data_IF_528291859795
#
_entry.id   IF_528291859795
#
_cell.length_a   1.000
_cell.length_b   1.000
_cell.length_c   1.000
_cell.angle_alpha   90.00
_cell.angle_beta   90.00
_cell.angle_gamma   90.00
#
_symmetry.space_group_name_H-M   'P 1'
#
loop_
_entity.id
_entity.type
_entity.pdbx_description
1 polymer ?
#
# COMPACT_ATOMS: atom_id res chain seq x y z
N UNK A 1 9.34 -10.09 2.91
CA UNK A 1 9.90 -9.25 2.92
C UNK A 1 8.57 -8.00 2.46
N UNK A 2 8.18 -7.09 3.42
CA UNK A 2 7.54 -5.63 2.72
C UNK A 2 8.42 -4.74 2.46
N UNK A 3 8.12 -3.73 1.21
CA UNK A 3 8.25 -2.49 0.83
C UNK A 3 7.45 -1.75 1.52
N UNK A 4 8.10 -0.65 2.26
CA UNK A 4 6.74 0.59 3.00
C UNK A 4 6.41 1.46 1.90
N UNK A 5 5.06 0.93 1.45
CA UNK A 5 4.45 2.06 0.34
C UNK A 5 3.09 2.90 0.97
N UNK A 6 2.64 3.76 0.49
CA UNK A 6 1.49 4.84 0.26
C UNK A 6 0.72 4.49 -0.58
N UNK A 7 -0.77 4.13 0.03
CA UNK A 7 -1.83 4.43 -0.57
C UNK A 7 -3.06 5.09 -0.80
N UNK A 8 -3.85 5.43 -2.02
CA UNK A 8 -5.00 6.21 -1.62
C UNK A 8 -6.06 5.45 -2.49
N UNK A 9 -7.25 5.61 -1.96
CA UNK A 9 -8.22 5.50 -3.10
C UNK A 9 -8.49 6.69 -4.00
N UNK A 10 -8.51 6.52 -5.17
CA UNK A 10 -8.96 7.98 -5.90
C UNK A 10 -10.22 6.94 -6.74
N UNK A 11 -10.76 9.24 -6.89
CA UNK A 11 -12.26 8.60 -8.55
C UNK A 11 -11.25 8.75 -9.53
N UNK A 12 -11.56 7.88 -10.43
CA UNK A 12 -11.32 8.01 -12.09
C UNK A 12 -12.06 9.06 -12.64
N UNK A 13 -12.76 10.28 -12.07
CA UNK A 13 -13.57 10.62 -13.27
C UNK A 13 -15.19 10.29 -13.93
N UNK A 14 -15.72 10.68 -14.09
CA UNK A 14 -16.57 9.87 -15.67
C UNK A 14 -15.90 9.99 -16.76
N UNK A 15 -15.18 9.05 -16.87
CA UNK A 15 -14.21 8.35 -18.53
C UNK A 15 -15.88 8.00 -19.15
N UNK A 16 -15.25 7.95 -20.84
CA UNK A 16 -15.87 7.33 -21.97
C UNK A 16 -16.79 6.04 -21.85
N UNK A 17 -16.63 5.81 -21.24
CA UNK A 17 -17.67 4.57 -20.19
C UNK A 17 -18.57 4.65 -19.79
N UNK A 18 -19.93 5.20 -20.03
CA UNK A 18 -21.06 5.63 -19.21
C UNK A 18 -21.58 4.77 -18.18
N UNK A 19 -20.89 4.32 -17.22
CA UNK A 19 -21.28 3.71 -16.30
C UNK A 19 -21.03 5.28 -14.94
N UNK A 20 -22.55 5.49 -15.04
CA UNK A 20 -22.86 6.84 -13.62
C UNK A 20 -22.25 6.77 -12.50
N UNK A 21 -21.39 5.31 -11.92
CA UNK A 21 -20.68 5.46 -10.65
C UNK A 21 -18.85 5.63 -11.00
N UNK A 22 -18.54 6.85 -10.30
CA UNK A 22 -17.34 7.24 -10.33
C UNK A 22 -16.64 6.16 -10.24
N UNK A 23 -15.56 5.33 -10.97
CA UNK A 23 -14.76 4.08 -10.86
C UNK A 23 -13.83 4.71 -9.84
N UNK A 24 -13.80 3.81 -8.53
CA UNK A 24 -12.71 4.07 -8.15
C UNK A 24 -11.75 3.23 -8.10
N UNK A 25 -10.33 3.80 -8.14
CA UNK A 25 -9.11 2.54 -7.87
C UNK A 25 -8.06 3.00 -6.78
N UNK A 26 -7.48 2.07 -6.52
CA UNK A 26 -6.22 2.37 -5.59
C UNK A 26 -5.14 3.13 -6.61
N UNK A 27 -4.09 3.68 -6.24
CA UNK A 27 -2.72 4.20 -6.21
C UNK A 27 -1.96 4.01 -4.95
N UNK A 28 -0.97 3.47 -5.44
CA UNK A 28 0.19 3.04 -4.57
C UNK A 28 1.85 3.72 -5.04
N UNK A 29 2.67 4.07 -4.17
CA UNK A 29 3.87 4.98 -4.10
C UNK A 29 4.76 3.88 -3.15
N UNK A 30 6.34 3.76 -3.55
CA UNK A 30 6.95 3.25 -2.66
C UNK A 30 7.99 3.85 -3.01
N UNK A 31 9.17 4.29 -2.07
CA UNK A 31 10.60 4.60 -1.63
C UNK A 31 11.11 3.17 -1.75
N UNK A 32 10.62 1.92 -1.52
CA UNK A 32 11.41 0.81 -1.79
C UNK A 32 12.41 0.80 -0.93
N UNK A 33 11.65 1.10 -0.02
CA UNK A 33 12.53 0.81 1.72
C UNK A 33 12.30 -0.57 2.60
N UNK A 34 13.29 -1.48 2.33
CA UNK A 34 12.47 -3.06 2.73
C UNK A 34 12.51 -3.38 4.14
N UNK A 35 11.69 -4.09 4.67
CA UNK A 35 11.79 -4.47 6.06
C UNK A 35 11.45 -5.55 6.29
N UNK A 36 11.35 -6.29 7.45
CA UNK A 36 10.72 -7.67 7.64
C UNK A 36 9.74 -7.42 8.11
N UNK A 37 8.57 -8.07 7.89
CA UNK A 37 7.32 -8.12 8.74
C UNK A 37 7.43 -8.49 10.30
N UNK A 38 8.10 -9.15 10.49
CA UNK A 38 8.20 -8.73 11.60
C UNK A 38 9.46 -8.09 12.50
N UNK A 39 9.97 -7.51 11.94
CA UNK A 39 10.97 -6.49 12.65
C UNK A 39 9.82 -5.31 12.64
N UNK A 40 8.94 -5.21 11.56
CA UNK A 40 8.16 -3.90 11.87
C UNK A 40 6.74 -3.88 12.82
N UNK A 41 6.21 -5.30 12.70
CA UNK A 41 5.79 -5.98 13.97
C UNK A 41 6.23 -5.85 15.57
N UNK A 42 7.95 -5.61 15.56
CA UNK A 42 8.41 -5.62 16.77
C UNK A 42 8.07 -4.40 17.36
N UNK A 43 8.84 -3.14 16.23
CA UNK A 43 8.96 -1.96 15.88
C UNK A 43 7.89 -1.17 16.56
N UNK A 44 6.36 -2.11 16.02
CA UNK A 44 5.06 -1.33 16.15
C UNK A 44 4.92 -1.79 17.51
N UNK A 45 5.20 -2.49 18.53
CA UNK A 45 4.61 -3.14 19.63
C UNK A 45 5.73 -2.34 20.39
N UNK A 46 7.11 -1.93 19.97
CA UNK A 46 7.45 -1.31 21.04
C UNK A 46 7.29 0.40 21.28
N UNK A 47 6.95 1.01 19.84
CA UNK A 47 6.03 2.51 19.55
C UNK A 47 4.94 2.15 20.43
N UNK A 48 3.85 1.53 20.20
CA UNK A 48 2.57 1.65 21.09
C UNK A 48 2.90 1.10 22.86
N UNK A 49 4.23 0.87 23.00
CA UNK A 49 4.72 0.81 24.78
C UNK A 49 4.98 1.92 25.41
N UNK A 50 5.60 2.91 24.71
CA UNK A 50 6.43 4.27 24.93
C UNK A 50 5.17 5.11 25.82
N UNK A 51 5.62 5.72 26.81
CA UNK A 51 4.90 6.67 27.68
C UNK A 51 3.64 7.44 26.73
N UNK A 52 4.06 8.21 25.65
CA UNK A 52 3.11 8.64 24.45
C UNK A 52 3.14 7.30 23.03
N UNK A 53 2.48 6.64 23.18
CA UNK A 53 2.29 5.41 22.84
C UNK A 53 2.60 6.33 20.55
N UNK A 54 2.78 5.56 20.17
CA UNK A 54 2.57 6.25 18.48
C UNK A 54 1.63 5.16 17.62
N UNK A 55 1.29 5.83 16.87
CA UNK A 55 -0.07 4.83 15.75
C UNK A 55 1.38 4.43 15.06
N UNK A 56 0.79 3.18 14.61
CA UNK A 56 1.95 2.08 13.78
C UNK A 56 2.47 3.07 12.31
N UNK A 57 1.98 3.93 11.63
CA UNK A 57 2.69 3.92 10.38
C UNK A 57 3.10 6.03 10.36
N UNK A 58 3.13 6.30 12.32
CA UNK A 58 3.42 7.65 12.15
C UNK A 58 4.72 6.75 12.73
N UNK A 59 5.31 6.15 13.44
CA UNK A 59 6.06 5.59 14.07
C UNK A 59 7.19 4.84 12.42
N UNK A 60 6.47 3.80 11.70
CA UNK A 60 6.79 3.71 10.56
C UNK A 60 7.44 4.66 9.47
N UNK A 61 6.66 5.56 9.58
CA UNK A 61 7.58 7.05 8.43
C UNK A 61 9.11 7.56 9.29
N UNK A 62 9.34 6.98 10.43
CA UNK A 62 10.77 7.80 10.43
C UNK A 62 11.72 6.70 10.33
N UNK A 63 11.38 5.02 9.54
CA UNK A 63 12.01 4.06 9.74
C UNK A 63 11.86 4.02 7.85
N UNK A 64 11.38 4.81 7.34
CA UNK A 64 10.86 4.87 5.97
C UNK A 64 11.65 6.63 5.54
N UNK A 65 12.76 6.76 5.90
CA UNK A 65 13.47 8.23 5.90
C UNK A 65 12.43 9.41 5.68
N UNK A 66 11.77 9.30 6.82
CA UNK A 66 10.37 10.22 7.22
C UNK A 66 9.29 10.06 5.56
N UNK A 67 9.44 9.41 4.67
CA UNK A 67 8.32 9.18 3.53
C UNK A 67 7.37 8.88 4.34
N UNK A 68 6.12 9.40 4.05
CA UNK A 68 4.96 8.77 4.22
C UNK A 68 4.67 7.67 3.84
N UNK A 69 4.14 6.21 4.62
CA UNK A 69 3.75 4.82 4.79
C UNK A 69 2.22 4.78 5.38
N UNK A 70 1.80 3.65 4.12
CA UNK A 70 0.22 3.25 5.23
C UNK A 70 -0.19 2.22 5.24
N UNK A 71 0.82 1.17 4.55
CA UNK A 71 1.02 -0.24 4.28
C UNK A 71 2.20 -0.91 3.65
N UNK A 72 2.21 -2.06 3.74
CA UNK A 72 3.74 -3.09 3.75
C UNK A 72 3.36 -3.91 2.11
N UNK A 73 4.19 -3.50 0.95
CA UNK A 73 3.91 -4.36 -0.24
C UNK A 73 4.24 -5.24 -0.27
N UNK A 74 3.65 -6.35 -0.05
CA UNK A 74 4.37 -7.73 0.01
C UNK A 74 5.27 -8.11 -0.64
N UNK A 75 6.54 -8.62 -0.58
CA UNK A 75 7.79 -9.10 -1.66
C UNK A 75 8.54 -10.73 -1.12
N UNK A 76 8.01 -11.25 -2.28
CA UNK A 76 8.76 -12.99 -1.78
C UNK A 76 9.71 -12.85 -1.96
N UNK A 77 10.35 -13.39 -0.70
CA UNK A 77 12.37 -14.01 -1.07
C UNK A 77 11.96 -15.52 -1.29
N UNK A 78 13.05 -15.95 -1.67
CA UNK A 78 13.27 -16.93 -2.18
C UNK A 78 12.45 -18.30 -1.39
N UNK A 79 13.18 -17.92 0.29
CA UNK A 79 13.61 -18.99 1.35
C UNK A 79 11.71 -18.55 1.96
N UNK A 80 10.85 -17.59 1.35
CA UNK A 80 9.74 -17.47 1.85
C UNK A 80 8.29 -18.59 1.95
N UNK A 81 8.07 -19.38 2.47
CA UNK A 81 7.01 -20.26 2.31
C UNK A 81 5.77 -19.45 1.76
N UNK A 82 5.45 -20.48 -0.12
CA UNK A 82 3.80 -19.31 -0.53
C UNK A 82 2.90 -19.21 0.63
N UNK A 83 2.20 -19.76 1.26
CA UNK A 83 1.19 -19.85 2.41
C UNK A 83 1.08 -18.23 3.38
N UNK A 84 2.93 -18.52 3.91
CA UNK A 84 2.95 -17.29 4.26
C UNK A 84 2.87 -15.53 4.04
N UNK A 85 3.74 -16.15 2.48
CA UNK A 85 3.67 -14.78 1.59
C UNK A 85 2.23 -14.24 1.42
N UNK A 86 1.37 -15.61 1.12
CA UNK A 86 -0.35 -15.44 0.69
C UNK A 86 -0.97 -14.72 1.41
N UNK A 87 -0.24 -14.30 2.77
CA UNK A 87 -1.50 -14.22 4.03
C UNK A 87 -0.90 -12.55 4.12
N UNK A 88 0.24 -11.88 3.86
CA UNK A 88 1.08 -10.59 3.75
C UNK A 88 0.25 -10.10 2.44
N UNK A 89 -0.13 -10.87 1.32
CA UNK A 89 -0.93 -10.16 0.12
C UNK A 89 -2.26 -9.76 0.81
N UNK A 90 -3.17 -10.74 1.22
CA UNK A 90 -4.51 -10.68 1.75
C UNK A 90 -4.51 -9.15 2.78
N UNK A 91 -3.13 -9.44 3.86
CA UNK A 91 -3.73 -8.22 4.75
C UNK A 91 -2.93 -6.79 3.88
N UNK A 92 -2.20 -7.15 2.72
CA UNK A 92 -2.47 -5.72 1.69
C UNK A 92 -3.50 -5.44 1.20
N UNK A 93 -4.68 -6.65 0.72
CA UNK A 93 -5.95 -6.13 0.31
C UNK A 93 -6.70 -5.39 1.27
N UNK A 94 -6.47 -5.78 2.42
CA UNK A 94 -7.23 -5.63 3.49
C UNK A 94 -6.97 -3.86 4.10
N UNK A 95 -5.92 -3.77 3.98
CA UNK A 95 -5.13 -2.41 3.92
C UNK A 95 -5.74 -1.54 2.96
N UNK A 96 -5.54 -1.98 1.89
CA UNK A 96 -6.23 -0.84 0.50
C UNK A 96 -7.84 -0.47 1.16
N UNK A 97 -8.71 -1.71 1.48
CA UNK A 97 -9.85 -1.97 1.32
C UNK A 97 -10.38 -1.09 2.40
N UNK A 98 -9.49 -1.03 3.47
CA UNK A 98 -9.61 0.31 4.99
C UNK A 98 -9.78 1.97 3.89
N UNK A 99 -9.14 1.85 2.93
CA UNK A 99 -9.02 3.59 2.71
C UNK A 99 -9.91 3.40 1.34
N UNK A 100 -11.60 2.62 1.89
CA UNK A 100 -12.78 2.46 0.84
C UNK A 100 -12.51 2.02 -0.44
N UNK A 101 -13.88 1.23 -0.11
CA UNK A 101 -13.94 -0.07 -1.12
C UNK A 101 -13.69 0.25 -2.51
N UNK A 102 -12.68 -0.42 -3.44
CA UNK A 102 -12.87 -0.12 -4.94
C UNK A 102 -13.66 -1.00 -5.76
N UNK A 103 -14.52 -1.25 -6.63
CA UNK A 103 -15.32 -2.14 -7.21
C UNK A 103 -14.74 -3.21 -8.15
N UNK A 104 -14.15 -4.39 -8.35
CA UNK A 104 -13.85 -5.03 -9.20
C UNK A 104 -12.78 -6.57 -8.91
N UNK A 105 -12.24 -7.14 -10.16
CA UNK A 105 -11.12 -8.09 -9.33
C UNK A 105 -9.56 -7.52 -9.01
N UNK A 106 -9.04 -7.97 -8.34
CA UNK A 106 -7.85 -7.57 -7.92
C UNK A 106 -6.87 -7.32 -9.11
N UNK A 107 -6.72 -8.24 -9.91
CA UNK A 107 -6.51 -8.03 -11.47
C UNK A 107 -6.71 -7.08 -11.89
N UNK A 108 -7.74 -6.52 -12.28
CA UNK A 108 -8.29 -5.21 -12.75
C UNK A 108 -7.69 -3.81 -12.03
N UNK A 109 -7.86 -3.88 -10.49
CA UNK A 109 -7.38 -2.50 -9.22
C UNK A 109 -5.78 -2.56 -9.45
N UNK A 110 -5.09 -4.11 -9.94
CA UNK A 110 -3.46 -3.49 -9.88
C UNK A 110 -3.47 -3.20 -11.26
N UNK A 111 -4.05 -3.39 -12.09
CA UNK A 111 -3.53 -2.96 -13.61
C UNK A 111 -3.77 -1.31 -13.60
N UNK A 112 -4.90 -0.95 -12.95
CA UNK A 112 -4.96 0.38 -12.44
C UNK A 112 -3.72 1.17 -12.01
N UNK A 113 -3.79 0.37 -11.04
CA UNK A 113 -2.41 1.39 -9.68
C UNK A 113 -1.36 1.36 -10.89
N UNK A 114 -0.93 -0.01 -11.80
CA UNK A 114 0.23 0.55 -12.84
C UNK A 114 0.38 1.38 -13.44
N UNK A 115 -1.14 1.13 -14.49
CA UNK A 115 -1.43 2.45 -15.44
C UNK A 115 -1.30 4.08 -14.98
N UNK A 116 -1.25 4.27 -13.48
CA UNK A 116 -1.85 5.71 -12.91
C UNK A 116 -0.52 5.70 -12.61
N UNK A 117 0.36 5.00 -12.05
CA UNK A 117 2.20 5.23 -11.99
C UNK A 117 2.89 5.18 -13.09
N UNK A 118 2.82 4.96 -14.27
CA UNK A 118 3.09 5.29 -15.27
C UNK A 118 2.67 6.03 -15.75
N UNK A 119 1.81 6.53 -15.94
CA UNK A 119 1.24 8.06 -16.61
C UNK A 119 1.77 9.19 -15.38
N UNK A 120 2.05 8.99 -13.97
CA UNK A 120 2.84 10.03 -13.37
C UNK A 120 4.22 9.72 -13.95
N UNK A 121 4.75 8.64 -13.68
CA UNK A 121 5.64 8.46 -14.59
C UNK A 121 5.97 9.85 -15.62
N UNK A 122 5.53 8.99 -16.69
CA UNK A 122 5.69 9.90 -18.15
C UNK A 122 5.26 11.16 -17.99
N UNK A 123 4.38 11.99 -17.48
CA UNK A 123 4.00 13.18 -17.01
C UNK A 123 4.75 14.09 -16.22
N UNK A 124 5.70 13.25 -15.51
CA UNK A 124 6.40 13.75 -14.21
C UNK A 124 5.38 14.32 -12.99
N UNK A 125 3.80 13.96 -13.28
CA UNK A 125 3.04 14.09 -12.01
C UNK A 125 3.74 13.89 -10.69
N UNK A 126 3.99 14.46 -9.52
CA UNK A 126 3.91 14.10 -7.83
C UNK A 126 2.79 13.37 -7.71
N UNK A 127 2.86 12.02 -6.52
CA UNK A 127 1.90 11.28 -5.85
C UNK A 127 0.93 12.26 -5.21
#
# INVERSE_FOLDING_TARGET
>A
MGAYSYSKRVNLGVGTSGSARGECVYTTVSYFNIIHFQCHQEAKRADAALKNPKKEWDGATLRNNESLCNSLFPVRGPSVPMAQYIRFVDQHWDNLNALGRADGSRLRLVTYDIVLMLARFATGASF
#
